data_IF_693908157621
#
_entry.id   IF_693908157621
#
_cell.length_a   1.000
_cell.length_b   1.000
_cell.length_c   1.000
_cell.angle_alpha   90.00
_cell.angle_beta   90.00
_cell.angle_gamma   90.00
#
_symmetry.space_group_name_H-M   'P 1'
#
loop_
_entity.id
_entity.type
_entity.pdbx_description
1 polymer ?
#
# COMPACT_ATOMS: atom_id res chain seq x y z
N UNK A 1 -6.90 6.59 -5.48
CA UNK A 1 -6.70 4.98 -5.31
C UNK A 1 -7.55 5.21 -3.99
N UNK A 2 -8.77 4.16 -4.63
CA UNK A 2 -9.67 3.63 -3.36
C UNK A 2 -9.07 2.32 -3.59
N UNK A 3 -10.03 1.47 -2.50
CA UNK A 3 -9.99 -0.08 -1.76
C UNK A 3 -10.10 -1.26 -3.27
N UNK A 4 -10.99 -0.61 -4.16
CA UNK A 4 -10.95 -1.28 -5.51
C UNK A 4 -10.19 -1.70 -6.02
N UNK A 5 -9.33 -0.49 -6.74
CA UNK A 5 -8.27 -0.09 -7.27
C UNK A 5 -6.99 -1.08 -6.78
N UNK A 6 -7.14 -1.27 -5.51
CA UNK A 6 -5.99 -2.04 -4.52
C UNK A 6 -6.18 -3.51 -4.55
N UNK A 7 -7.96 -3.77 -4.70
CA UNK A 7 -7.92 -5.12 -4.70
C UNK A 7 -7.34 -6.00 -5.56
N UNK A 8 -8.24 -4.83 -6.80
CA UNK A 8 -7.79 -5.30 -8.41
C UNK A 8 -6.73 -5.46 -8.92
N UNK A 9 -5.72 -4.68 -8.35
CA UNK A 9 -4.61 -5.08 -8.69
C UNK A 9 -3.66 -6.29 -8.19
N UNK A 10 -4.11 -6.73 -6.97
CA UNK A 10 -3.92 -8.14 -5.90
C UNK A 10 -4.54 -9.00 -6.87
N UNK A 11 -5.34 -8.89 -7.32
CA UNK A 11 -6.47 -9.96 -7.85
C UNK A 11 -5.71 -10.00 -9.68
N UNK A 12 -5.48 -8.97 -10.34
CA UNK A 12 -5.03 -9.04 -11.57
C UNK A 12 -3.37 -10.04 -11.73
N UNK A 13 -3.09 -9.87 -9.92
CA UNK A 13 -1.18 -10.92 -10.53
C UNK A 13 -0.46 -10.70 -9.35
N UNK A 14 -0.54 -8.95 -8.57
CA UNK A 14 0.44 -8.90 -8.38
C UNK A 14 0.69 -9.18 -6.76
N UNK A 15 1.98 -9.35 -6.60
CA UNK A 15 2.28 -9.99 -5.27
C UNK A 15 2.15 -9.01 -3.97
N UNK A 16 2.40 -7.99 -4.62
CA UNK A 16 1.85 -6.43 -3.38
C UNK A 16 1.48 -5.20 -4.16
N UNK A 17 0.99 -4.79 -3.02
CA UNK A 17 0.77 -3.25 -3.81
C UNK A 17 1.04 -2.51 -2.62
N UNK A 18 1.74 -0.74 -3.43
CA UNK A 18 2.68 -0.07 -2.52
C UNK A 18 1.52 1.55 -2.71
N UNK A 19 1.04 2.16 -1.77
CA UNK A 19 0.86 3.49 -1.97
C UNK A 19 1.76 4.28 -1.54
N UNK A 20 2.13 5.59 -2.10
CA UNK A 20 2.75 6.52 -1.04
C UNK A 20 2.45 7.82 -1.49
N UNK A 21 2.03 8.46 -0.29
CA UNK A 21 1.23 10.34 -0.10
C UNK A 21 1.77 10.40 0.28
N UNK A 22 1.56 12.08 0.08
CA UNK A 22 1.84 13.38 1.47
C UNK A 22 1.53 13.20 3.01
N UNK A 23 2.51 13.77 3.52
CA UNK A 23 2.54 13.29 5.19
C UNK A 23 1.01 13.89 5.76
N UNK A 24 0.49 13.80 6.69
CA UNK A 24 -0.92 14.21 7.22
C UNK A 24 -0.36 15.94 7.59
N UNK A 25 -1.10 16.54 7.47
CA UNK A 25 -1.06 18.11 7.44
C UNK A 25 -0.53 18.55 6.10
N UNK A 26 0.06 18.08 5.05
CA UNK A 26 1.00 18.39 3.78
C UNK A 26 0.63 17.83 2.70
N UNK A 27 -0.92 17.42 2.75
CA UNK A 27 -1.79 17.40 1.71
C UNK A 27 -2.52 18.54 1.24
N UNK A 28 -1.76 18.86 -0.33
CA UNK A 28 -2.07 19.49 -1.26
C UNK A 28 -3.99 19.52 -1.23
N UNK A 29 -4.34 18.50 -1.50
CA UNK A 29 -6.01 18.02 -1.01
C UNK A 29 -6.74 18.01 0.50
N UNK A 30 -6.06 18.80 1.72
CA UNK A 30 -6.59 18.44 2.51
C UNK A 30 -6.63 16.74 2.96
N UNK A 31 -7.31 16.48 2.95
CA UNK A 31 -7.57 14.82 3.30
C UNK A 31 -7.48 14.31 2.58
N UNK A 32 -7.14 13.93 1.06
CA UNK A 32 -6.80 12.99 0.52
C UNK A 32 -6.00 11.77 1.07
N UNK A 33 -5.25 11.82 1.52
CA UNK A 33 -3.86 10.83 1.99
C UNK A 33 -5.05 10.12 3.48
N UNK A 34 -5.72 11.23 4.12
CA UNK A 34 -6.18 10.44 4.96
C UNK A 34 -7.79 9.43 4.59
N UNK A 35 -8.02 9.73 3.68
CA UNK A 35 -8.71 8.79 2.78
C UNK A 35 -8.24 7.87 2.25
N UNK A 36 -6.56 8.25 1.25
CA UNK A 36 -6.34 6.83 0.66
C UNK A 36 -6.04 6.00 2.30
N UNK A 37 -6.06 6.63 3.27
CA UNK A 37 -4.95 5.48 4.45
C UNK A 37 -5.88 4.50 4.82
N UNK A 38 -7.41 5.30 4.92
CA UNK A 38 -8.38 4.46 5.23
C UNK A 38 -8.63 3.23 4.20
N UNK A 39 -8.98 3.75 2.58
CA UNK A 39 -9.25 2.60 2.07
C UNK A 39 -8.00 1.54 1.92
N UNK A 40 -6.90 1.52 2.53
CA UNK A 40 -5.60 0.70 2.69
C UNK A 40 -5.91 -0.26 3.67
N UNK A 41 -6.16 0.51 4.68
CA UNK A 41 -6.54 -0.07 6.14
C UNK A 41 -7.54 -0.88 6.23
N UNK A 42 -8.65 -0.61 5.13
CA UNK A 42 -9.77 -1.94 4.90
C UNK A 42 -9.60 -2.73 4.01
N UNK A 43 -8.89 -2.49 2.58
CA UNK A 43 -7.92 -3.42 2.46
C UNK A 43 -7.32 -4.55 2.73
N UNK A 44 -6.24 -3.52 3.29
CA UNK A 44 -5.22 -4.87 4.27
C UNK A 44 -6.48 -5.41 5.23
N UNK A 45 -8.12 -5.61 5.56
CA UNK A 45 -8.60 -6.03 6.51
C UNK A 45 -9.32 -7.13 5.76
N UNK A 46 -9.93 -6.65 4.95
CA UNK A 46 -10.13 -7.50 3.66
C UNK A 46 -9.20 -8.47 3.02
N UNK A 47 -8.40 -8.42 2.76
CA UNK A 47 -6.94 -9.36 2.58
C UNK A 47 -7.29 -10.52 3.92
N UNK A 48 -6.44 -10.30 5.02
CA UNK A 48 -6.57 -11.10 5.58
C UNK A 48 -7.84 -11.49 6.54
N UNK A 49 -9.26 -11.01 6.05
CA UNK A 49 -10.69 -11.72 6.29
C UNK A 49 -10.63 -12.79 4.66
N UNK A 50 -10.01 -13.11 3.85
CA UNK A 50 -10.05 -13.64 2.72
C UNK A 50 -8.70 -14.87 2.56
N UNK A 51 -7.67 -14.87 4.01
CA UNK A 51 -6.52 -15.19 3.60
C UNK A 51 -5.73 -15.33 2.95
N UNK A 52 -6.08 -13.99 2.23
CA UNK A 52 -4.30 -13.62 1.48
C UNK A 52 -3.36 -12.51 2.32
N UNK A 53 -3.56 -12.44 3.20
CA UNK A 53 -2.96 -11.30 3.95
C UNK A 53 -2.25 -10.07 3.71
N UNK A 54 -2.77 -9.14 4.95
CA UNK A 54 -2.79 -7.35 5.13
C UNK A 54 -0.91 -7.30 4.25
N UNK A 55 0.16 -7.86 4.59
CA UNK A 55 1.00 -7.55 4.48
C UNK A 55 1.57 -7.46 2.81
N UNK A 56 0.78 -7.38 2.19
CA UNK A 56 0.76 -7.60 0.46
C UNK A 56 0.38 -5.98 0.54
N UNK A 57 -0.43 -5.34 1.10
CA UNK A 57 -0.65 -3.90 1.30
C UNK A 57 -0.32 -3.06 2.06
N UNK A 58 0.85 -1.95 1.46
CA UNK A 58 1.32 -0.79 2.39
C UNK A 58 0.92 0.64 2.04
N UNK A 59 0.86 1.57 2.81
CA UNK A 59 1.02 3.02 2.63
C UNK A 59 1.99 3.65 3.47
N UNK A 60 3.15 4.41 2.37
CA UNK A 60 4.11 5.25 3.20
C UNK A 60 3.23 6.70 3.12
N UNK A 61 4.61 7.30 3.94
CA UNK A 61 4.24 8.91 3.66
C UNK A 61 5.27 9.69 3.21
N UNK A 62 5.70 10.07 2.79
CA UNK A 62 7.08 11.03 2.43
C UNK A 62 6.85 12.59 1.57
N UNK A 63 7.42 13.40 2.30
CA UNK A 63 7.76 14.97 1.58
C UNK A 63 8.39 14.48 0.06
N UNK A 64 7.94 15.28 -0.82
CA UNK A 64 8.71 15.90 -2.20
C UNK A 64 10.15 15.92 -1.93
N UNK A 65 10.40 16.50 -0.50
CA UNK A 65 12.13 16.48 -0.65
C UNK A 65 13.07 15.49 0.32
N UNK A 66 11.75 14.07 0.69
CA UNK A 66 12.83 13.18 1.47
C UNK A 66 12.82 11.89 0.47
N UNK A 67 13.70 12.18 -0.29
CA UNK A 67 14.33 11.07 -1.76
C UNK A 67 14.57 9.93 -0.54
N UNK A 68 15.13 10.23 0.43
CA UNK A 68 15.97 8.92 1.36
C UNK A 68 14.77 7.86 1.93
N UNK A 69 13.94 8.97 2.31
CA UNK A 69 12.81 8.17 2.89
C UNK A 69 12.01 7.06 1.67
N UNK A 70 11.69 7.81 0.47
CA UNK A 70 10.79 6.94 -0.80
C UNK A 70 11.60 5.75 -0.80
N UNK A 71 13.46 5.96 -0.98
CA UNK A 71 14.04 4.72 -1.25
C UNK A 71 13.79 3.88 -0.62
N UNK A 72 14.55 4.00 0.66
CA UNK A 72 14.27 2.73 2.19
C UNK A 72 12.22 2.56 2.01
N UNK A 73 11.60 3.39 2.39
CA UNK A 73 9.88 2.75 1.67
C UNK A 73 10.01 1.54 0.86
N UNK A 74 10.88 2.02 -0.62
CA UNK A 74 10.48 1.02 -1.83
C UNK A 74 11.80 -0.17 -1.33
N UNK A 75 12.95 -0.07 -0.76
CA UNK A 75 13.24 -1.15 -0.04
C UNK A 75 12.72 -2.17 0.81
N UNK A 76 12.15 -1.40 1.85
CA UNK A 76 11.56 -2.55 2.36
C UNK A 76 10.35 -3.37 1.92
N UNK A 77 9.26 -2.63 0.98
CA UNK A 77 8.53 -3.23 0.76
C UNK A 77 8.82 -4.18 -0.59
N UNK A 78 9.77 -4.11 -1.34
CA UNK A 78 10.71 -4.98 -2.17
C UNK A 78 11.26 -5.93 -1.16
N UNK A 79 11.93 -5.93 -0.05
CA UNK A 79 11.94 -7.03 0.67
C UNK A 79 10.53 -7.63 1.50
N UNK A 80 9.43 -7.16 1.39
CA UNK A 80 8.48 -7.79 1.82
C UNK A 80 8.00 -8.75 0.94
N UNK A 81 7.65 -8.00 -0.38
CA UNK A 81 7.91 -9.44 -1.52
C UNK A 81 8.07 -10.49 -1.47
N UNK A 82 9.67 -10.24 -2.05
CA UNK A 82 10.67 -11.27 -1.81
C UNK A 82 10.23 -12.35 -0.18
N UNK A 83 9.90 -12.18 0.70
CA UNK A 83 9.86 -12.90 1.97
C UNK A 83 8.11 -13.41 1.80
N UNK A 84 7.48 -12.92 0.70
CA UNK A 84 5.73 -13.66 0.82
C UNK A 84 6.07 -14.60 0.09
N UNK A 85 4.78 -15.49 -0.08
CA UNK A 85 4.63 -16.50 -1.09
C UNK A 85 3.60 -16.09 -2.17
N UNK A 86 4.18 -16.50 -3.05
CA UNK A 86 3.50 -16.10 -4.48
C UNK A 86 2.08 -15.84 -4.37
N UNK A 87 0.82 -14.54 -4.98
CA UNK A 87 -0.30 -14.83 -4.78
C UNK A 87 -0.83 -15.65 -5.05
N UNK A 88 -1.49 -15.79 -4.02
CA UNK A 88 -2.72 -17.22 -3.96
C UNK A 88 -4.10 -17.08 -4.98
N UNK A 89 -3.94 -15.54 -5.51
CA UNK A 89 -5.04 -15.48 -6.29
C UNK A 89 -4.41 -15.13 -7.79
N UNK A 90 -3.71 -15.65 -8.09
CA UNK A 90 -2.76 -15.29 -9.44
C UNK A 90 -3.34 -16.29 -10.14
#
# INVERSE_FOLDING_TARGET
>A
MDTADILHAIRSGADAVMLVGCKFGECDYETGNRTAKRHVDFAKRVLDSIGVGSNRVEMFFCSAAESDKLVAAITEMTRRVEELPSNPLK
#
